data_IF_535957490155
#
_entry.id   IF_535957490155
#
_cell.length_a   1.000
_cell.length_b   1.000
_cell.length_c   1.000
_cell.angle_alpha   90.00
_cell.angle_beta   90.00
_cell.angle_gamma   90.00
#
_symmetry.space_group_name_H-M   'P 1'
#
loop_
_entity.id
_entity.type
_entity.pdbx_description
1 polymer ?
#
# COMPACT_ATOMS: atom_id res chain seq x y z
N UNK A 1 -31.12 36.12 36.85
CA UNK A 1 -32.49 35.64 36.59
C UNK A 1 -32.34 34.07 36.47
N UNK A 2 -32.21 32.90 37.70
CA UNK A 2 -33.33 32.26 38.21
C UNK A 2 -34.02 31.32 37.02
N UNK A 3 -34.49 30.23 37.31
CA UNK A 3 -34.58 29.00 36.68
C UNK A 3 -33.96 27.89 37.05
N UNK A 4 -34.16 27.20 38.25
CA UNK A 4 -33.92 25.83 38.88
C UNK A 4 -35.36 25.44 38.69
N UNK A 5 -35.31 24.03 37.88
CA UNK A 5 -36.19 23.09 38.10
C UNK A 5 -35.52 21.70 38.20
N UNK A 6 -35.73 21.13 39.30
CA UNK A 6 -35.88 19.50 39.92
C UNK A 6 -36.95 18.64 39.85
N UNK A 7 -36.60 17.02 39.95
CA UNK A 7 -37.62 16.52 40.28
C UNK A 7 -38.00 15.48 38.97
N UNK A 8 -37.94 14.34 39.44
CA UNK A 8 -38.09 13.15 39.65
C UNK A 8 -37.75 11.53 39.58
N UNK A 9 -37.82 11.50 40.78
CA UNK A 9 -37.32 9.95 40.97
C UNK A 9 -38.85 9.04 40.23
N UNK A 10 -38.01 8.03 39.86
CA UNK A 10 -38.78 6.74 39.84
C UNK A 10 -38.32 5.06 39.69
N UNK A 11 -38.06 4.79 40.49
CA UNK A 11 -37.43 3.69 40.86
C UNK A 11 -38.66 2.60 41.01
N UNK A 12 -38.42 1.45 39.60
CA UNK A 12 -38.92 0.14 39.33
C UNK A 12 -37.98 -1.32 38.97
N UNK A 13 -37.55 -2.25 40.34
CA UNK A 13 -37.11 -2.94 40.02
C UNK A 13 -38.11 -4.18 40.03
N UNK A 14 -37.77 -4.91 38.79
CA UNK A 14 -38.36 -6.49 38.17
C UNK A 14 -37.27 -7.55 38.45
N UNK A 15 -36.91 -8.27 39.42
CA UNK A 15 -36.40 -9.42 39.10
C UNK A 15 -37.12 -10.27 38.20
N UNK A 16 -36.40 -10.88 37.52
CA UNK A 16 -37.15 -12.03 36.22
C UNK A 16 -35.83 -13.06 36.16
N UNK A 17 -35.91 -14.03 37.20
CA UNK A 17 -35.19 -15.34 37.27
C UNK A 17 -35.32 -15.99 35.77
N UNK A 18 -34.17 -16.31 34.58
CA UNK A 18 -34.18 -17.05 33.70
C UNK A 18 -33.31 -18.15 34.01
N UNK A 19 -34.04 -19.55 34.49
CA UNK A 19 -32.96 -20.64 34.30
C UNK A 19 -32.36 -20.70 33.46
N UNK A 20 -31.05 -21.68 33.89
CA UNK A 20 -29.91 -22.25 32.81
C UNK A 20 -29.62 -23.33 32.51
N UNK A 21 -30.17 -23.81 31.27
CA UNK A 21 -30.05 -25.12 30.91
C UNK A 21 -28.59 -25.54 31.11
N UNK A 22 -28.98 -26.68 31.71
CA UNK A 22 -27.51 -27.21 31.52
C UNK A 22 -27.05 -27.75 30.31
N UNK A 23 -25.61 -27.67 29.18
CA UNK A 23 -25.12 -27.90 28.67
C UNK A 23 -25.35 -29.78 28.89
N UNK A 24 -25.86 -30.63 28.15
CA UNK A 24 -25.37 -32.23 28.14
C UNK A 24 -24.14 -32.50 27.56
N UNK A 25 -23.06 -33.33 28.13
CA UNK A 25 -21.62 -33.64 27.85
C UNK A 25 -21.46 -34.60 26.48
N UNK A 26 -21.40 -33.41 25.82
CA UNK A 26 -20.25 -33.84 24.66
C UNK A 26 -19.24 -35.53 24.76
N UNK A 27 -19.26 -36.15 23.68
CA UNK A 27 -18.47 -37.72 23.98
C UNK A 27 -16.84 -37.00 23.77
N UNK A 28 -16.06 -38.34 24.98
CA UNK A 28 -14.68 -37.58 24.63
C UNK A 28 -13.94 -38.19 23.54
N UNK A 29 -13.41 -36.56 22.93
CA UNK A 29 -12.77 -36.59 21.58
C UNK A 29 -11.54 -37.35 21.62
N UNK A 30 -10.71 -37.87 21.37
CA UNK A 30 -9.74 -38.92 21.10
C UNK A 30 -8.85 -37.42 21.26
N UNK A 31 -7.29 -37.49 21.45
CA UNK A 31 -6.87 -36.73 21.21
C UNK A 31 -5.72 -37.27 19.90
N UNK A 32 -5.95 -36.58 18.85
CA UNK A 32 -5.45 -36.87 17.87
C UNK A 32 -4.06 -36.31 18.14
N UNK A 33 -2.83 -37.34 17.65
CA UNK A 33 -1.41 -36.39 17.79
C UNK A 33 -1.45 -35.61 16.76
N UNK A 34 -0.38 -34.01 17.46
CA UNK A 34 -0.40 -33.04 16.52
C UNK A 34 0.17 -33.93 15.47
N UNK A 35 -0.80 -33.51 14.40
CA UNK A 35 0.46 -33.51 12.65
C UNK A 35 1.35 -32.26 13.16
N UNK A 36 2.92 -32.85 12.48
CA UNK A 36 3.89 -31.63 12.70
C UNK A 36 3.39 -30.92 11.43
N UNK A 37 2.89 -29.57 11.24
CA UNK A 37 2.86 -29.02 9.63
C UNK A 37 4.36 -28.64 9.70
N UNK A 38 4.95 -29.56 8.98
CA UNK A 38 6.53 -29.46 8.16
C UNK A 38 6.00 -27.71 7.72
N UNK A 39 6.21 -26.85 8.37
CA UNK A 39 6.36 -26.01 7.70
C UNK A 39 7.51 -25.78 6.69
N UNK A 40 7.08 -25.67 5.55
CA UNK A 40 8.32 -25.94 4.57
C UNK A 40 8.97 -24.43 4.20
N UNK A 41 10.11 -24.53 4.92
CA UNK A 41 10.90 -23.44 5.51
C UNK A 41 11.51 -23.05 3.65
N UNK A 42 11.00 -22.23 3.21
CA UNK A 42 11.53 -22.10 1.24
C UNK A 42 12.76 -21.44 1.54
N UNK A 43 13.94 -21.74 0.90
CA UNK A 43 15.01 -20.90 1.06
C UNK A 43 15.07 -19.77 1.39
N UNK A 44 15.50 -18.75 1.88
CA UNK A 44 15.34 -17.15 1.82
C UNK A 44 15.41 -16.99 0.11
N UNK A 45 14.40 -16.61 -0.11
CA UNK A 45 14.73 -15.70 -1.37
C UNK A 45 15.95 -14.65 -1.61
N UNK A 46 16.99 -14.55 -2.62
CA UNK A 46 18.32 -14.00 -2.67
C UNK A 46 17.56 -13.03 -2.77
N UNK A 47 18.19 -11.56 -2.47
CA UNK A 47 18.30 -10.10 -2.61
C UNK A 47 17.61 -9.74 -3.36
N UNK A 48 18.46 -10.35 -5.24
CA UNK A 48 17.98 -10.20 -6.50
C UNK A 48 16.52 -10.96 -6.84
N UNK A 49 16.38 -12.35 -5.97
CA UNK A 49 14.74 -12.91 -6.65
C UNK A 49 13.65 -12.21 -5.86
N UNK A 50 14.24 -11.91 -4.58
CA UNK A 50 13.34 -10.49 -3.89
C UNK A 50 12.76 -9.37 -4.69
N UNK A 51 13.90 -8.67 -5.05
CA UNK A 51 13.60 -7.26 -6.49
C UNK A 51 12.48 -7.88 -7.28
N UNK A 52 13.12 -9.23 -7.97
CA UNK A 52 12.39 -9.07 -9.23
C UNK A 52 11.08 -9.97 -8.70
N UNK A 53 10.28 -10.81 -7.85
CA UNK A 53 9.87 -11.18 -6.73
C UNK A 53 8.33 -10.06 -6.60
N UNK A 54 9.03 -8.63 -6.18
CA UNK A 54 8.26 -7.30 -6.55
C UNK A 54 7.59 -6.88 -7.87
N UNK A 55 7.13 -7.55 -8.55
CA UNK A 55 6.76 -7.99 -9.59
C UNK A 55 6.05 -6.80 -10.60
N UNK A 56 5.78 -5.93 -9.75
CA UNK A 56 5.69 -4.36 -10.95
C UNK A 56 6.10 -3.27 -10.12
N UNK A 57 7.76 -2.86 -10.44
CA UNK A 57 8.46 -1.62 -9.49
C UNK A 57 7.25 -0.58 -10.54
N UNK A 58 6.73 -0.96 -10.84
CA UNK A 58 6.19 0.55 -12.00
C UNK A 58 4.31 1.01 -10.94
N UNK A 59 4.24 2.22 -10.16
CA UNK A 59 3.18 2.74 -10.36
C UNK A 59 2.24 3.89 -11.23
N UNK A 60 1.24 3.20 -11.80
CA UNK A 60 0.83 4.15 -12.88
C UNK A 60 -0.48 5.27 -12.23
N UNK A 61 -0.53 6.11 -13.41
CA UNK A 61 -1.81 7.35 -12.99
C UNK A 61 -2.39 7.54 -13.90
N UNK A 62 -3.51 7.81 -13.64
CA UNK A 62 -4.20 8.27 -14.21
C UNK A 62 -4.47 9.49 -14.87
N UNK A 63 -4.98 9.60 -16.57
CA UNK A 63 -4.92 10.66 -17.77
C UNK A 63 -4.85 12.04 -16.78
N UNK A 64 -3.97 12.91 -17.03
CA UNK A 64 -4.07 13.94 -15.94
C UNK A 64 -3.19 14.46 -14.22
N UNK A 65 -3.21 12.55 -13.88
CA UNK A 65 -3.49 12.37 -12.28
C UNK A 65 -2.01 12.38 -12.56
N UNK A 66 -2.24 12.93 -10.83
CA UNK A 66 -0.66 13.00 -10.00
C UNK A 66 -0.40 12.23 -8.75
N UNK A 67 -1.95 11.93 -8.36
CA UNK A 67 -1.89 11.72 -7.03
C UNK A 67 -1.90 9.90 -7.06
N UNK A 68 -1.48 9.22 -6.27
CA UNK A 68 -1.54 7.51 -6.00
C UNK A 68 -2.56 7.00 -5.61
N UNK A 69 -3.19 6.05 -6.31
CA UNK A 69 -4.66 6.03 -5.84
C UNK A 69 -4.51 4.75 -4.40
N UNK A 70 -5.39 3.87 -4.44
CA UNK A 70 -5.32 2.78 -3.30
C UNK A 70 -4.31 1.81 -4.04
N UNK A 71 -4.97 0.93 -5.27
CA UNK A 71 -3.41 -0.13 -5.67
C UNK A 71 -2.00 0.76 -5.68
N UNK A 72 -2.07 2.04 -6.38
CA UNK A 72 -0.47 1.78 -6.53
C UNK A 72 -0.01 2.31 -4.60
N UNK A 73 -1.19 2.46 -3.59
CA UNK A 73 -0.49 2.88 -2.25
C UNK A 73 -0.01 1.19 -1.45
N UNK A 74 -1.17 0.32 -2.41
CA UNK A 74 -1.06 -1.21 -1.59
C UNK A 74 0.44 -2.10 -2.22
N UNK A 75 0.53 -1.44 -3.43
CA UNK A 75 1.89 -2.38 -4.13
C UNK A 75 3.17 -1.53 -3.44
N UNK A 76 3.05 -0.13 -2.94
CA UNK A 76 4.30 0.47 -2.11
C UNK A 76 4.60 0.06 -1.13
N UNK A 77 3.60 -0.71 -0.33
CA UNK A 77 3.58 -1.05 0.84
C UNK A 77 4.92 -2.30 1.35
N UNK A 78 4.97 -3.63 -0.24
CA UNK A 78 6.37 -4.24 -0.07
C UNK A 78 7.75 -3.75 -0.07
N UNK A 79 7.35 -2.94 -0.51
CA UNK A 79 9.00 -1.76 -0.94
C UNK A 79 9.07 -0.65 -0.43
N UNK A 80 7.94 -0.64 0.74
CA UNK A 80 8.60 0.11 2.35
C UNK A 80 9.14 -1.06 3.03
N UNK A 81 8.51 -2.36 2.97
CA UNK A 81 9.19 -2.71 4.02
C UNK A 81 10.69 -3.52 3.69
N UNK A 82 11.40 -3.94 2.60
CA UNK A 82 12.68 -4.06 1.80
C UNK A 82 13.21 -2.95 2.10
N UNK A 83 12.94 -2.01 2.08
CA UNK A 83 13.42 -0.41 2.16
C UNK A 83 13.76 -0.19 3.92
N UNK A 84 12.98 -0.84 4.65
CA UNK A 84 13.31 -0.37 6.07
C UNK A 84 14.04 -1.68 6.64
N UNK A 85 14.31 -2.65 6.05
CA UNK A 85 14.78 -3.78 5.99
C UNK A 85 16.40 -4.01 5.90
N UNK A 86 16.53 -3.09 5.06
CA UNK A 86 18.31 -3.27 4.07
C UNK A 86 18.30 -1.09 4.45
N UNK A 87 19.20 -0.62 5.25
CA UNK A 87 19.19 0.61 5.57
C UNK A 87 20.54 1.22 4.57
N UNK A 88 20.88 0.11 3.90
CA UNK A 88 21.66 0.24 2.89
C UNK A 88 21.37 0.60 1.51
N UNK A 89 20.03 0.09 1.25
CA UNK A 89 19.22 -0.45 0.07
C UNK A 89 18.92 1.37 -0.50
N UNK A 90 18.76 1.92 -1.56
CA UNK A 90 18.55 3.22 -2.39
C UNK A 90 17.53 2.50 -3.36
N UNK A 91 16.32 2.98 -3.19
CA UNK A 91 15.59 3.21 -4.08
C UNK A 91 15.56 4.34 -5.22
N UNK A 92 16.01 4.40 -6.45
CA UNK A 92 15.16 5.82 -7.13
C UNK A 92 14.23 5.71 -8.24
N UNK A 93 13.29 6.39 -7.63
CA UNK A 93 11.58 7.06 -8.21
C UNK A 93 12.11 7.44 -9.75
N UNK A 94 11.87 6.74 -10.76
CA UNK A 94 11.92 7.88 -12.13
C UNK A 94 10.21 7.72 -12.55
N UNK A 95 10.61 9.27 -12.80
CA UNK A 95 8.68 9.48 -13.28
C UNK A 95 8.27 9.76 -14.83
N UNK A 96 7.67 9.14 -15.42
CA UNK A 96 7.48 9.36 -16.98
C UNK A 96 5.98 9.88 -17.24
N UNK A 97 5.84 10.72 -18.29
CA UNK A 97 4.43 10.96 -18.86
C UNK A 97 4.40 10.39 -20.28
N UNK A 98 3.08 10.74 -20.47
CA UNK A 98 2.61 10.56 -22.43
C UNK A 98 2.94 11.52 -23.27
N UNK A 99 3.17 11.78 -24.45
CA UNK A 99 3.18 12.40 -25.31
C UNK A 99 2.83 13.68 -25.43
N UNK A 100 1.33 13.73 -24.73
CA UNK A 100 0.68 14.91 -24.90
C UNK A 100 1.58 16.14 -23.54
N UNK A 101 0.90 17.20 -24.44
CA UNK A 101 1.33 18.85 -23.71
C UNK A 101 2.61 19.05 -23.75
N UNK A 102 3.32 20.18 -23.66
CA UNK A 102 3.97 20.70 -23.49
C UNK A 102 5.51 19.76 -23.17
N UNK A 103 6.59 20.26 -23.06
CA UNK A 103 7.89 19.70 -22.27
C UNK A 103 7.98 20.29 -20.94
N UNK A 104 7.81 21.39 -20.59
CA UNK A 104 7.85 21.96 -19.59
C UNK A 104 6.59 21.21 -18.49
N UNK A 105 5.68 21.43 -19.02
CA UNK A 105 4.10 20.77 -19.12
C UNK A 105 4.40 19.46 -18.29
N UNK A 106 4.75 18.41 -19.25
CA UNK A 106 5.45 17.07 -19.15
C UNK A 106 6.48 16.69 -18.34
N UNK A 107 7.26 17.78 -18.12
CA UNK A 107 8.22 17.27 -16.82
C UNK A 107 8.21 17.81 -15.30
N UNK A 108 6.75 18.41 -15.30
CA UNK A 108 6.22 19.10 -13.86
C UNK A 108 5.25 17.92 -13.35
N UNK A 109 3.95 17.27 -14.60
CA UNK A 109 3.84 16.28 -13.57
C UNK A 109 4.50 14.70 -13.98
N UNK A 110 5.19 14.76 -14.50
CA UNK A 110 6.65 14.24 -13.84
C UNK A 110 6.70 14.07 -12.46
N UNK A 111 7.25 15.20 -12.29
CA UNK A 111 7.63 15.66 -11.33
C UNK A 111 6.75 15.86 -9.96
N UNK A 112 5.63 15.96 -9.78
CA UNK A 112 4.29 16.10 -9.27
C UNK A 112 4.15 14.50 -8.49
N UNK A 113 4.48 13.16 -9.53
CA UNK A 113 4.17 11.83 -9.75
C UNK A 113 5.01 11.25 -8.63
N UNK A 114 6.44 11.68 -9.04
CA UNK A 114 7.85 11.06 -7.94
C UNK A 114 7.55 11.79 -7.05
N UNK A 115 7.19 13.31 -6.36
CA UNK A 115 7.13 13.50 -5.17
C UNK A 115 5.97 12.91 -4.48
N UNK A 116 4.22 12.88 -5.10
CA UNK A 116 3.41 11.56 -4.49
C UNK A 116 3.63 10.58 -4.12
N UNK A 117 4.26 9.63 -4.78
CA UNK A 117 4.92 8.60 -5.20
C UNK A 117 5.87 8.62 -3.70
N UNK A 118 6.96 9.39 -3.90
CA UNK A 118 7.83 9.49 -2.21
C UNK A 118 7.27 9.98 -1.08
N UNK A 119 5.92 10.93 -0.91
CA UNK A 119 5.21 10.97 0.05
C UNK A 119 4.64 9.89 0.76
N UNK A 120 4.30 8.80 -0.15
CA UNK A 120 3.71 7.21 0.47
C UNK A 120 4.52 6.61 0.91
N UNK A 121 5.91 6.75 0.38
CA UNK A 121 7.01 5.70 1.29
C UNK A 121 7.23 6.54 2.26
N UNK A 122 7.62 7.75 2.57
CA UNK A 122 7.77 8.84 3.53
C UNK A 122 6.52 8.21 5.02
N UNK A 123 5.41 8.34 4.22
CA UNK A 123 4.27 7.61 4.88
C UNK A 123 4.83 6.58 5.57
N UNK A 124 4.38 5.59 4.78
CA UNK A 124 5.53 4.18 5.08
C UNK A 124 6.52 3.90 5.77
N UNK A 125 7.51 4.79 6.29
CA UNK A 125 8.37 4.96 7.37
C UNK A 125 9.59 4.99 6.61
N UNK A 126 9.84 4.90 5.38
CA UNK A 126 10.84 4.65 4.33
C UNK A 126 12.00 6.62 4.61
N UNK A 127 12.92 6.26 5.20
CA UNK A 127 14.26 7.33 4.93
C UNK A 127 14.43 7.99 3.93
N UNK A 128 14.30 9.49 3.97
CA UNK A 128 14.01 10.22 2.91
C UNK A 128 16.05 9.92 1.86
N UNK A 129 16.83 9.37 2.90
CA UNK A 129 18.00 9.38 2.21
C UNK A 129 17.78 7.76 1.19
N UNK A 130 17.06 6.78 1.42
CA UNK A 130 16.83 6.22 0.79
C UNK A 130 15.93 5.97 -0.44
N UNK A 131 15.50 7.30 -0.68
CA UNK A 131 14.87 7.20 -2.18
C UNK A 131 15.29 8.77 -2.71
N UNK A 132 16.10 8.19 -3.56
CA UNK A 132 16.46 9.15 -5.13
C UNK A 132 14.67 9.44 -5.92
N UNK A 133 14.76 10.73 -6.89
CA UNK A 133 14.23 11.20 -6.97
C UNK A 133 14.80 11.42 -8.55
N UNK A 134 14.00 11.12 -9.53
CA UNK A 134 14.62 11.32 -10.99
C UNK A 134 12.79 12.05 -12.18
N UNK A 135 12.92 12.87 -12.32
CA UNK A 135 12.12 13.24 -13.44
C UNK A 135 12.46 13.26 -14.75
N UNK A 136 12.05 12.26 -15.74
CA UNK A 136 11.83 12.05 -17.46
C UNK A 136 11.01 13.17 -17.90
N UNK A 137 9.95 13.00 -17.68
CA UNK A 137 9.12 12.99 -18.39
C UNK A 137 8.61 12.46 -19.14
N UNK A 138 8.61 13.08 -20.68
CA UNK A 138 8.25 11.48 -21.81
C UNK A 138 9.57 10.74 -21.97
N UNK A 139 9.18 9.63 -21.90
CA UNK A 139 10.04 8.67 -22.37
C UNK A 139 10.49 8.85 -23.66
N UNK A 140 11.77 8.35 -24.13
CA UNK A 140 12.25 8.79 -25.71
C UNK A 140 10.96 7.58 -25.93
N UNK A 141 9.96 8.53 -27.19
CA UNK A 141 9.03 8.19 -27.81
C UNK A 141 9.12 6.31 -27.90
N UNK A 142 7.99 5.96 -27.43
CA UNK A 142 7.76 4.31 -28.22
C UNK A 142 7.16 4.98 -29.47
N UNK A 143 8.13 4.62 -30.44
CA UNK A 143 7.17 4.99 -31.48
C UNK A 143 6.07 4.65 -31.80
N UNK A 144 5.37 5.59 -32.53
CA UNK A 144 4.06 4.52 -32.45
C UNK A 144 3.27 4.56 -31.51
N UNK A 145 3.03 5.27 -30.25
CA UNK A 145 1.92 4.91 -28.90
C UNK A 145 1.01 6.32 -29.28
N UNK A 146 0.24 5.89 -30.04
CA UNK A 146 -1.28 6.66 -30.28
C UNK A 146 -2.36 6.58 -29.79
N UNK A 147 -2.47 5.39 -28.98
CA UNK A 147 -3.84 4.47 -28.20
C UNK A 147 -3.95 5.06 -26.90
N UNK A 148 -5.02 5.39 -26.52
CA UNK A 148 -4.73 5.20 -24.67
C UNK A 148 -4.48 4.55 -23.98
N UNK A 149 -4.63 3.27 -24.62
CA UNK A 149 -3.89 1.77 -23.42
C UNK A 149 -2.15 2.00 -23.60
N UNK A 150 -1.60 2.46 -24.71
CA UNK A 150 -0.34 2.37 -24.81
C UNK A 150 -0.14 4.06 -23.86
N UNK A 151 -0.25 4.71 -24.18
CA UNK A 151 -0.55 5.89 -23.07
C UNK A 151 -0.17 5.80 -21.73
N UNK A 152 -1.60 5.07 -21.61
CA UNK A 152 -1.83 4.32 -20.06
C UNK A 152 -0.39 4.11 -19.03
N UNK A 153 -0.03 2.87 -20.43
CA UNK A 153 2.03 2.29 -19.99
C UNK A 153 2.47 3.13 -19.84
N UNK A 154 2.57 4.91 -20.70
CA UNK A 154 4.14 5.77 -20.30
C UNK A 154 3.34 6.56 -18.68
N UNK A 155 2.32 6.79 -18.41
CA UNK A 155 1.75 7.28 -17.28
C UNK A 155 2.20 6.56 -15.75
N UNK A 156 3.77 6.85 -15.68
CA UNK A 156 4.13 5.70 -14.28
C UNK A 156 5.28 6.27 -13.52
N UNK A 157 5.45 5.92 -12.55
CA UNK A 157 7.23 6.53 -11.62
C UNK A 157 7.22 4.72 -11.72
N UNK A 158 8.82 4.69 -11.77
CA UNK A 158 9.42 3.12 -12.03
C UNK A 158 10.14 3.31 -10.27
N UNK A 159 10.07 2.40 -9.73
CA UNK A 159 10.94 2.11 -8.84
C UNK A 159 12.17 0.99 -9.62
N UNK A 160 13.21 2.18 -9.35
CA UNK A 160 14.52 1.14 -9.60
C UNK A 160 15.82 0.95 -8.61
N UNK A 161 15.68 -0.53 -8.58
CA UNK A 161 17.06 -0.39 -7.24
C UNK A 161 18.55 -0.83 -8.22
N UNK A 162 19.23 -0.84 -7.03
CA UNK A 162 20.89 -0.89 -7.83
C UNK A 162 21.14 -2.09 -8.30
#
# INVERSE_FOLDING_TARGET
MRGAWLVGLSLAALLAACATPVPEAAPPVTPTPPVAARVSEAPPATAAEKRESLAENRIFFSPGGTQVDIVGRRKLEPHALLLKADAKLIVTLVGMTDDLGSRAFKLAIAEQRVNAVFQVLRKLGVPARQIRRYAVGMEKAVAGCITTECRQTMRRVELRYP
#
